data_IF_516062094097
#
_entry.id   IF_516062094097
#
_cell.length_a   1.000
_cell.length_b   1.000
_cell.length_c   1.000
_cell.angle_alpha   90.00
_cell.angle_beta   90.00
_cell.angle_gamma   90.00
#
_symmetry.space_group_name_H-M   'P 1'
#
loop_
_entity.id
_entity.type
_entity.pdbx_description
1 polymer ?
#
# COMPACT_ATOMS: atom_id res chain seq x y z
N UNK A 1 7.96 -9.85 -19.16
CA UNK A 1 9.37 -10.05 -19.40
C UNK A 1 9.91 -9.93 -20.87
N UNK A 2 9.53 -10.81 -22.15
CA UNK A 2 10.22 -10.58 -23.24
C UNK A 2 10.52 -9.02 -24.10
N UNK A 3 9.24 -7.99 -23.38
CA UNK A 3 9.22 -7.16 -23.78
C UNK A 3 10.35 -5.55 -23.22
N UNK A 4 10.46 -6.25 -21.86
CA UNK A 4 11.31 -5.75 -20.83
C UNK A 4 12.62 -6.17 -21.25
N UNK A 5 12.99 -7.11 -21.66
CA UNK A 5 14.54 -7.57 -21.98
C UNK A 5 14.64 -6.77 -23.75
N UNK A 6 13.39 -6.79 -24.63
CA UNK A 6 13.57 -6.27 -25.64
C UNK A 6 13.83 -4.91 -25.11
N UNK A 7 13.28 -4.22 -24.65
CA UNK A 7 13.77 -2.78 -24.57
C UNK A 7 15.18 -2.64 -23.80
N UNK A 8 15.16 -2.99 -23.03
CA UNK A 8 16.84 -3.30 -22.10
C UNK A 8 17.93 -3.60 -23.66
N UNK A 9 17.49 -4.46 -23.84
CA UNK A 9 18.59 -4.60 -25.60
C UNK A 9 18.83 -3.73 -26.33
N UNK A 10 17.85 -3.34 -26.74
CA UNK A 10 17.06 -1.57 -27.85
C UNK A 10 18.12 -0.53 -27.29
N UNK A 11 17.79 -0.56 -26.05
CA UNK A 11 18.46 1.10 -25.55
C UNK A 11 19.90 1.30 -25.05
N UNK A 12 20.37 -0.54 -25.48
CA UNK A 12 22.49 -0.04 -24.89
C UNK A 12 22.77 0.20 -24.09
N UNK A 13 22.36 0.31 -22.45
CA UNK A 13 22.73 1.42 -21.63
C UNK A 13 24.07 0.60 -21.34
N UNK A 14 25.02 1.58 -21.33
CA UNK A 14 26.68 1.82 -20.96
C UNK A 14 26.21 1.41 -19.41
N UNK A 15 25.76 1.71 -18.81
CA UNK A 15 25.79 1.35 -17.29
C UNK A 15 25.42 0.16 -16.33
N UNK A 16 25.33 -0.62 -17.50
CA UNK A 16 24.86 -2.20 -16.23
C UNK A 16 23.52 -2.49 -15.77
N UNK A 17 23.42 -3.53 -15.55
CA UNK A 17 21.55 -3.70 -14.71
C UNK A 17 22.37 -3.04 -12.94
N UNK A 18 21.31 -2.54 -12.46
CA UNK A 18 21.53 -2.05 -11.30
C UNK A 18 20.68 -3.48 -10.13
N UNK A 19 21.00 -4.38 -9.44
CA UNK A 19 20.43 -5.23 -8.55
C UNK A 19 20.33 -4.47 -7.05
N UNK A 20 19.56 -4.51 -6.56
CA UNK A 20 19.61 -4.66 -4.58
C UNK A 20 20.10 -5.37 -4.10
N UNK A 21 21.61 -6.03 -4.18
CA UNK A 21 22.08 -7.31 -3.28
C UNK A 21 21.46 -7.38 -2.08
N UNK A 22 21.29 -6.74 -1.21
CA UNK A 22 21.05 -6.80 0.00
C UNK A 22 19.39 -7.30 0.22
N UNK A 23 18.80 -6.84 -0.77
CA UNK A 23 17.32 -7.37 -0.63
C UNK A 23 17.06 -8.87 -1.37
N UNK A 24 18.19 -8.87 -1.95
CA UNK A 24 18.23 -10.58 -3.05
C UNK A 24 18.61 -11.64 -1.98
N UNK A 25 19.85 -11.08 -1.10
CA UNK A 25 20.08 -11.75 -0.35
C UNK A 25 19.41 -12.05 1.09
N UNK A 26 18.15 -11.36 1.29
CA UNK A 26 17.11 -11.49 2.14
C UNK A 26 16.26 -12.56 1.81
N UNK A 27 15.77 -12.07 0.47
CA UNK A 27 14.57 -12.99 -0.04
C UNK A 27 15.02 -14.65 -0.13
N UNK A 28 16.07 -15.00 -1.08
CA UNK A 28 17.17 -16.31 -1.28
C UNK A 28 17.47 -16.65 0.72
N UNK A 29 17.83 -15.61 1.62
CA UNK A 29 17.67 -16.25 2.91
C UNK A 29 16.58 -16.82 2.90
N UNK A 30 15.61 -15.96 3.48
CA UNK A 30 13.97 -16.61 4.27
C UNK A 30 13.79 -17.99 2.77
N UNK A 31 14.10 -17.68 1.69
CA UNK A 31 13.82 -18.82 0.96
C UNK A 31 14.27 -20.09 1.44
N UNK A 32 15.76 -20.16 2.11
CA UNK A 32 16.68 -20.83 2.92
C UNK A 32 16.16 -21.69 4.03
N UNK A 33 15.73 -20.38 4.73
CA UNK A 33 14.96 -20.19 6.11
C UNK A 33 14.05 -21.05 6.44
N UNK A 34 12.72 -21.40 4.82
CA UNK A 34 11.81 -21.82 5.17
C UNK A 34 11.60 -23.24 4.79
N UNK A 35 13.58 -23.97 4.02
CA UNK A 35 13.25 -25.46 4.10
C UNK A 35 13.22 -26.32 5.48
N UNK A 36 13.84 -25.23 6.21
CA UNK A 36 14.40 -25.79 8.21
C UNK A 36 13.42 -26.60 8.69
N UNK A 37 11.92 -25.96 8.49
CA UNK A 37 10.65 -26.60 8.84
C UNK A 37 9.80 -27.74 8.69
N UNK A 38 10.46 -28.07 7.28
CA UNK A 38 10.37 -29.05 6.52
C UNK A 38 11.17 -30.22 6.49
N UNK A 39 12.16 -30.04 6.83
CA UNK A 39 13.41 -31.12 7.43
C UNK A 39 13.40 -31.46 8.56
N UNK A 40 13.25 -30.26 9.50
CA UNK A 40 12.79 -30.87 10.77
C UNK A 40 11.37 -31.84 11.67
N UNK A 41 10.47 -30.91 10.84
CA UNK A 41 8.74 -31.90 11.01
C UNK A 41 8.27 -32.42 9.78
N UNK A 42 9.27 -33.25 9.21
CA UNK A 42 8.95 -34.09 8.13
C UNK A 42 7.87 -33.56 7.43
N UNK A 43 7.75 -32.50 7.15
CA UNK A 43 6.07 -32.13 6.76
C UNK A 43 6.40 -31.53 5.29
N UNK A 44 5.56 -31.81 4.69
CA UNK A 44 5.12 -31.46 2.54
C UNK A 44 4.68 -30.44 2.41
N UNK A 45 4.40 -29.83 3.32
CA UNK A 45 3.91 -28.48 3.22
C UNK A 45 4.63 -27.46 2.75
N UNK A 46 4.71 -26.89 1.17
CA UNK A 46 5.55 -26.39 0.37
C UNK A 46 4.93 -24.83 0.18
N UNK A 47 4.04 -24.27 0.78
CA UNK A 47 3.38 -23.38 0.68
C UNK A 47 4.02 -22.06 1.12
N UNK A 48 4.82 -22.12 2.09
CA UNK A 48 6.15 -21.07 2.63
C UNK A 48 6.98 -20.51 1.51
N UNK A 49 7.40 -22.14 1.21
CA UNK A 49 8.90 -21.51 0.18
C UNK A 49 7.23 -21.17 -0.82
N UNK A 50 6.80 -21.80 -1.79
CA UNK A 50 6.21 -21.44 -2.84
C UNK A 50 5.88 -19.47 -2.76
N UNK A 51 5.30 -19.46 -1.56
CA UNK A 51 5.18 -17.67 -1.23
C UNK A 51 6.18 -16.94 -1.74
N UNK A 52 7.63 -17.33 -1.09
CA UNK A 52 8.98 -16.72 -0.98
C UNK A 52 9.29 -16.91 -2.77
N UNK A 53 9.24 -17.86 -3.14
CA UNK A 53 9.38 -18.01 -4.71
C UNK A 53 8.53 -17.15 -5.72
N UNK A 54 7.49 -17.12 -5.08
CA UNK A 54 6.59 -15.64 -6.15
C UNK A 54 7.21 -14.13 -5.88
N UNK A 55 7.79 -13.86 -4.36
CA UNK A 55 8.30 -12.84 -4.09
C UNK A 55 9.38 -12.69 -4.73
N UNK A 56 10.11 -13.74 -4.78
CA UNK A 56 11.77 -13.61 -6.06
C UNK A 56 11.21 -13.29 -6.94
N UNK A 57 10.07 -13.97 -7.37
CA UNK A 57 9.84 -13.76 -8.92
C UNK A 57 9.14 -12.36 -9.31
N UNK A 58 8.30 -11.71 -8.47
CA UNK A 58 8.11 -10.29 -8.24
C UNK A 58 9.23 -8.98 -8.20
N UNK A 59 10.53 -9.41 -7.65
CA UNK A 59 11.37 -8.77 -7.24
C UNK A 59 11.96 -8.44 -8.33
N UNK A 60 12.70 -9.96 -9.02
CA UNK A 60 13.22 -9.78 -10.44
C UNK A 60 12.63 -9.23 -11.06
N UNK A 61 11.22 -9.29 -11.36
CA UNK A 61 10.20 -8.07 -12.59
C UNK A 61 10.43 -6.41 -12.06
N UNK A 62 10.17 -6.39 -10.75
CA UNK A 62 10.81 -5.04 -10.39
C UNK A 62 12.03 -4.23 -10.45
N UNK A 63 12.90 -5.56 -10.56
CA UNK A 63 14.51 -5.02 -11.00
C UNK A 63 14.38 -4.75 -12.51
N UNK A 64 13.80 -5.54 -12.95
CA UNK A 64 13.54 -5.28 -14.57
C UNK A 64 12.98 -4.23 -15.04
N UNK A 65 11.69 -4.01 -14.27
CA UNK A 65 10.63 -2.23 -14.59
C UNK A 65 11.70 -1.60 -14.68
N UNK A 66 12.37 -1.64 -12.69
CA UNK A 66 13.67 -0.58 -12.83
C UNK A 66 14.46 0.06 -13.60
N UNK A 67 14.91 -1.20 -14.30
CA UNK A 67 16.44 -1.16 -15.43
C UNK A 67 16.03 -0.79 -16.69
N UNK A 68 14.56 -0.99 -17.01
CA UNK A 68 14.12 -0.11 -18.23
C UNK A 68 13.54 0.67 -18.48
N UNK A 69 13.19 1.43 -17.73
CA UNK A 69 12.39 2.56 -16.81
C UNK A 69 13.52 3.57 -16.71
N UNK A 70 13.96 2.80 -15.58
CA UNK A 70 14.20 4.08 -14.24
C UNK A 70 15.50 4.40 -14.14
N UNK A 71 16.56 3.36 -14.69
CA UNK A 71 17.87 3.56 -14.67
C UNK A 71 18.03 4.70 -15.38
N UNK A 72 18.09 6.25 -15.38
CA UNK A 72 18.66 7.05 -16.09
C UNK A 72 19.08 8.34 -14.98
N UNK A 73 19.63 9.51 -15.50
CA UNK A 73 19.57 10.71 -15.01
C UNK A 73 18.75 11.22 -14.20
N UNK A 74 17.75 10.72 -14.39
CA UNK A 74 16.24 11.21 -13.94
C UNK A 74 15.19 10.69 -13.24
N UNK A 75 15.81 9.21 -12.79
CA UNK A 75 15.21 7.97 -12.80
C UNK A 75 14.18 8.32 -11.68
N UNK A 76 14.83 8.66 -10.39
CA UNK A 76 14.12 8.91 -9.13
C UNK A 76 12.90 9.69 -9.31
N UNK A 77 13.45 10.89 -9.93
CA UNK A 77 12.30 12.31 -10.36
C UNK A 77 10.95 11.17 -10.63
N UNK A 78 11.34 10.88 -11.71
CA UNK A 78 10.33 9.97 -12.51
C UNK A 78 9.46 8.89 -11.99
N UNK A 79 10.06 7.98 -11.21
CA UNK A 79 9.41 6.67 -10.26
C UNK A 79 8.61 7.45 -9.09
N UNK A 80 9.70 8.82 -8.64
CA UNK A 80 8.62 9.86 -7.59
C UNK A 80 7.27 10.09 -8.59
N UNK A 81 7.60 10.93 -9.42
CA UNK A 81 5.88 10.84 -10.09
C UNK A 81 4.95 9.97 -10.75
N UNK A 82 5.47 8.91 -10.72
CA UNK A 82 4.63 7.83 -11.72
C UNK A 82 3.93 7.36 -10.28
N UNK A 83 4.61 7.35 -8.67
CA UNK A 83 3.85 7.02 -7.59
C UNK A 83 3.21 8.07 -6.97
N UNK A 84 3.34 9.18 -7.49
CA UNK A 84 2.44 10.34 -7.28
C UNK A 84 1.09 10.26 -8.12
N UNK A 85 1.20 9.78 -9.74
CA UNK A 85 0.02 9.62 -10.70
C UNK A 85 -0.48 8.33 -9.57
N UNK A 86 0.04 7.18 -8.95
CA UNK A 86 -0.68 6.36 -8.79
C UNK A 86 -1.26 6.22 -7.46
N UNK A 87 -1.00 7.13 -6.49
CA UNK A 87 -2.05 7.34 -4.97
C UNK A 87 -2.98 8.32 -5.88
N UNK A 88 -3.29 9.30 -6.74
CA UNK A 88 -4.47 10.13 -7.71
C UNK A 88 -5.20 8.65 -8.16
N UNK A 89 -5.09 7.91 -8.88
CA UNK A 89 -5.31 6.86 -9.61
C UNK A 89 -6.16 5.69 -8.44
N UNK A 90 -5.31 5.63 -7.65
CA UNK A 90 -5.81 4.87 -6.29
C UNK A 90 -7.01 5.30 -5.33
N UNK A 91 -7.08 6.36 -4.92
CA UNK A 91 -7.80 7.46 -4.45
C UNK A 91 -9.10 7.44 -5.27
N UNK A 92 -9.12 7.29 -6.78
CA UNK A 92 -10.08 8.01 -7.56
C UNK A 92 -10.94 6.69 -7.27
N UNK A 93 -9.59 5.54 -7.80
CA UNK A 93 -10.57 3.87 -7.89
C UNK A 93 -11.28 3.88 -6.90
N UNK A 94 -10.56 4.03 -5.37
CA UNK A 94 -11.34 3.68 -3.75
C UNK A 94 -12.73 3.80 -3.85
N UNK A 95 -12.26 5.70 -4.29
CA UNK A 95 -13.51 6.47 -4.13
C UNK A 95 -14.87 6.08 -4.65
N UNK A 96 -14.78 5.21 -6.16
CA UNK A 96 -15.58 5.06 -7.01
C UNK A 96 -15.96 3.76 -6.62
N UNK A 97 -15.04 2.91 -6.28
CA UNK A 97 -15.52 1.68 -5.21
C UNK A 97 -16.31 2.00 -4.22
N UNK A 98 -16.01 2.82 -3.38
CA UNK A 98 -17.27 3.15 -1.80
C UNK A 98 -18.12 3.62 -2.18
N UNK A 99 -18.26 4.33 -3.60
CA UNK A 99 -19.57 4.94 -4.00
C UNK A 99 -20.59 3.67 -4.29
N UNK A 100 -19.99 2.86 -4.58
CA UNK A 100 -20.64 1.32 -4.88
C UNK A 100 -21.34 0.98 -6.50
N UNK A 101 -20.02 1.94 -6.94
CA UNK A 101 -20.05 1.63 -8.70
C UNK A 101 -19.68 0.08 -8.87
N UNK A 102 -20.53 -0.73 -9.48
CA UNK A 102 -20.59 -1.87 -9.53
C UNK A 102 -19.79 -2.84 -10.69
N UNK A 103 -19.52 -1.99 -11.50
CA UNK A 103 -18.22 -1.96 -12.58
C UNK A 103 -16.47 -1.75 -12.26
N UNK A 104 -16.56 -0.63 -11.26
CA UNK A 104 -15.73 -0.84 -10.53
C UNK A 104 -15.20 -1.64 -9.27
N UNK A 105 -16.29 -2.27 -8.76
CA UNK A 105 -16.17 -3.36 -7.45
C UNK A 105 -15.37 -4.15 -8.01
N UNK A 106 -16.38 -4.75 -9.72
CA UNK A 106 -16.28 -5.71 -10.18
C UNK A 106 -14.38 -5.88 -10.41
N UNK A 107 -14.14 -4.81 -11.53
CA UNK A 107 -12.50 -4.85 -11.99
C UNK A 107 -11.79 -4.80 -10.72
N UNK A 108 -12.15 -4.37 -9.56
CA UNK A 108 -11.09 -4.20 -8.28
C UNK A 108 -10.80 -5.69 -7.75
N UNK A 109 -12.05 -6.40 -7.57
CA UNK A 109 -12.08 -7.91 -7.02
C UNK A 109 -11.85 -8.68 -7.94
N UNK A 110 -11.34 -8.80 -9.44
CA UNK A 110 -11.02 -9.13 -10.47
C UNK A 110 -9.36 -9.52 -10.22
N UNK A 111 -9.05 -8.00 -9.58
CA UNK A 111 -7.36 -7.69 -9.69
C UNK A 111 -7.00 -8.67 -8.37
N UNK A 112 -7.96 -8.76 -7.45
CA UNK A 112 -7.44 -9.12 -5.99
C UNK A 112 -7.96 -10.86 -6.18
N UNK A 113 -7.56 -11.16 -6.73
CA UNK A 113 -8.13 -12.82 -7.21
C UNK A 113 -7.27 -14.23 -6.09
N UNK A 114 -6.19 -13.44 -5.63
CA UNK A 114 -5.05 -14.05 -4.45
C UNK A 114 -5.92 -14.01 -3.10
N UNK A 115 -6.96 -13.24 -3.15
CA UNK A 115 -7.33 -13.04 -1.75
C UNK A 115 -8.72 -14.38 -1.65
N UNK A 116 -9.07 -14.51 -0.26
CA UNK A 116 -9.89 -15.72 -0.03
C UNK A 116 -11.03 -15.38 -0.39
N UNK A 117 -11.78 -15.79 -1.44
CA UNK A 117 -13.57 -15.65 -1.38
C UNK A 117 -14.41 -14.90 -0.36
N UNK A 118 -13.80 -15.82 1.12
CA UNK A 118 -14.35 -15.20 2.23
C UNK A 118 -14.54 -14.05 2.71
N UNK A 119 -14.09 -12.88 1.80
CA UNK A 119 -14.16 -11.55 1.88
C UNK A 119 -15.07 -10.51 1.18
N UNK A 120 -15.62 -11.54 0.15
CA UNK A 120 -16.94 -10.87 -0.51
C UNK A 120 -18.33 -10.69 -0.31
N UNK A 121 -18.45 -9.53 -0.17
CA UNK A 121 -19.95 -9.37 0.28
C UNK A 121 -19.71 -8.91 1.76
N UNK A 122 -18.59 -9.30 2.79
CA UNK A 122 -18.24 -8.71 4.02
C UNK A 122 -18.46 -7.41 4.12
N UNK A 123 -18.74 -6.77 5.50
CA UNK A 123 -18.36 -5.66 5.75
C UNK A 123 -17.09 -4.66 5.40
N UNK A 124 -16.41 -6.06 5.84
CA UNK A 124 -14.87 -5.59 5.13
C UNK A 124 -14.67 -6.10 3.70
N UNK A 125 -15.12 -6.10 2.98
CA UNK A 125 -15.09 -5.81 1.44
C UNK A 125 -14.29 -4.60 0.76
N UNK A 126 -14.29 -3.60 1.24
CA UNK A 126 -13.95 -2.52 0.75
C UNK A 126 -12.65 -1.71 1.04
N UNK A 127 -11.98 -3.18 1.86
CA UNK A 127 -10.36 -2.65 2.27
C UNK A 127 -9.64 -4.05 0.72
N UNK A 128 -10.44 -4.46 -0.04
CA UNK A 128 -10.09 -5.04 -1.35
C UNK A 128 -10.29 -3.98 -2.41
N UNK A 129 -11.10 -2.93 -2.24
CA UNK A 129 -10.85 -1.69 -3.55
C UNK A 129 -9.84 -0.85 -3.67
N UNK A 130 -8.50 -1.62 -3.67
CA UNK A 130 -7.51 -1.26 -4.16
C UNK A 130 -7.01 -1.80 -5.29
N UNK A 131 -5.87 -1.67 -6.11
CA UNK A 131 -5.55 -1.89 -7.10
C UNK A 131 -3.38 -2.54 -6.81
N UNK A 132 -3.59 -2.66 -6.04
CA UNK A 132 -2.27 -3.38 -5.64
C UNK A 132 -2.33 -5.02 -5.01
N UNK A 133 -3.79 -5.07 -5.40
CA UNK A 133 -3.74 -6.69 -5.44
C UNK A 133 -3.29 -7.41 -4.11
N UNK A 134 -3.04 -6.18 -2.61
CA UNK A 134 -3.09 -6.58 -1.12
C UNK A 134 -4.36 -6.21 -0.64
N UNK A 135 -4.19 -6.51 0.61
CA UNK A 135 -4.90 -6.36 1.68
C UNK A 135 -4.95 -6.81 2.92
N UNK A 136 -5.62 -6.01 4.00
CA UNK A 136 -5.56 -5.81 5.57
C UNK A 136 -4.02 -5.56 5.84
N UNK A 137 -3.75 -6.11 6.35
CA UNK A 137 -2.16 -5.51 7.30
C UNK A 137 -1.29 -5.41 6.41
N UNK A 138 -0.55 -6.23 4.91
CA UNK A 138 -0.23 -6.36 3.88
C UNK A 138 -0.40 -4.74 3.19
N UNK A 139 -1.77 -3.86 2.82
CA UNK A 139 -2.04 -3.02 2.21
C UNK A 139 -1.58 -1.80 2.89
N UNK A 140 -1.55 -2.10 4.19
CA UNK A 140 -0.99 -1.06 5.17
C UNK A 140 0.04 -0.65 5.36
N UNK A 141 0.82 -1.73 5.47
CA UNK A 141 2.84 -1.69 5.13
C UNK A 141 2.64 -1.08 3.91
N UNK A 142 2.27 -1.49 2.80
CA UNK A 142 2.55 -0.99 1.09
C UNK A 142 2.56 0.73 1.19
N UNK A 143 1.01 1.26 1.70
CA UNK A 143 1.05 2.41 1.57
C UNK A 143 1.81 3.22 2.85
N UNK A 144 2.36 2.15 4.16
CA UNK A 144 2.96 3.02 4.74
C UNK A 144 4.14 3.25 4.38
N UNK A 145 5.06 2.48 3.68
CA UNK A 145 6.24 2.56 3.15
C UNK A 145 6.28 3.82 1.75
N UNK A 146 4.95 3.41 1.22
CA UNK A 146 5.07 4.52 0.16
C UNK A 146 5.39 6.29 0.63
N UNK A 147 3.69 6.52 1.78
CA UNK A 147 3.86 7.89 1.92
C UNK A 147 5.56 8.01 2.99
N UNK A 148 6.02 7.65 3.51
CA UNK A 148 7.21 7.14 4.40
C UNK A 148 8.43 7.36 3.15
N UNK A 149 8.71 7.22 1.56
CA UNK A 149 9.62 7.40 0.66
C UNK A 149 9.13 8.32 -0.11
N UNK A 150 7.91 8.71 -0.45
CA UNK A 150 7.54 9.76 -0.81
C UNK A 150 7.72 11.57 0.33
N UNK A 151 7.75 11.20 1.46
CA UNK A 151 8.26 12.38 2.54
C UNK A 151 9.27 12.48 2.69
N UNK A 152 10.45 11.49 2.75
CA UNK A 152 11.75 11.45 2.50
C UNK A 152 11.90 11.94 1.38
N UNK A 153 11.82 11.77 0.15
CA UNK A 153 11.99 12.37 -1.00
C UNK A 153 11.70 13.69 -1.09
N UNK A 154 10.69 14.24 -0.62
CA UNK A 154 10.10 15.47 -0.45
C UNK A 154 10.85 16.76 0.55
N UNK A 155 11.45 15.75 1.65
CA UNK A 155 12.14 16.38 2.68
C UNK A 155 13.61 17.43 1.89
N UNK A 156 14.24 16.28 0.61
CA UNK A 156 15.37 17.04 0.12
C UNK A 156 14.53 17.44 -1.00
N UNK A 157 13.99 17.60 -1.82
CA UNK A 157 13.51 17.92 -3.28
C UNK A 157 12.62 18.74 -3.23
N UNK A 158 11.68 18.75 -2.19
CA UNK A 158 10.52 20.00 -2.13
C UNK A 158 9.04 19.74 -3.13
N UNK A 159 8.78 18.75 -3.84
CA UNK A 159 8.34 18.26 -5.19
C UNK A 159 6.74 17.87 -5.01
N UNK A 160 6.79 16.78 -3.37
CA UNK A 160 5.41 16.98 -3.08
C UNK A 160 4.39 17.54 -2.82
N UNK A 161 3.02 17.89 -3.44
CA UNK A 161 2.34 18.82 -3.34
C UNK A 161 1.26 18.13 -1.74
N UNK A 162 0.94 19.18 -1.06
CA UNK A 162 0.53 18.89 0.53
C UNK A 162 -0.66 18.06 0.37
N UNK A 163 -1.52 18.29 -1.13
CA UNK A 163 -3.02 17.78 -1.60
C UNK A 163 -2.48 15.85 -1.38
N UNK A 164 -1.29 15.75 -2.19
CA UNK A 164 -1.12 13.98 -1.89
C UNK A 164 -0.85 13.47 -0.39
N UNK A 165 -0.50 14.70 0.34
CA UNK A 165 -0.49 13.93 1.87
C UNK A 165 -1.78 13.65 2.13
N UNK A 166 -2.82 14.07 1.91
CA UNK A 166 -4.27 14.32 2.39
C UNK A 166 -5.20 12.99 1.45
N UNK A 167 -4.32 12.92 0.38
CA UNK A 167 -5.29 11.24 -0.45
C UNK A 167 -4.27 10.37 0.11
N UNK A 168 -3.25 10.30 0.68
CA UNK A 168 -2.64 9.02 1.26
C UNK A 168 -2.94 8.78 2.22
N UNK A 169 -3.51 9.66 3.42
CA UNK A 169 -4.14 9.34 4.46
C UNK A 169 -5.84 9.12 4.33
N UNK A 170 -6.38 9.41 3.18
CA UNK A 170 -7.49 8.91 2.84
C UNK A 170 -7.88 7.52 1.92
N UNK A 171 -6.64 6.92 1.49
CA UNK A 171 -6.50 5.73 1.08
C UNK A 171 -6.20 4.76 2.62
N UNK A 172 -5.33 5.46 3.63
CA UNK A 172 -5.11 4.50 4.61
C UNK A 172 -6.66 4.41 5.26
N UNK A 173 -7.96 5.17 5.25
CA UNK A 173 -9.17 4.49 5.94
C UNK A 173 -9.37 3.32 5.21
N UNK A 174 -9.18 2.78 4.17
CA UNK A 174 -9.64 1.98 3.10
C UNK A 174 -8.14 0.35 3.39
N UNK A 175 -7.02 1.39 3.94
CA UNK A 175 -5.83 0.04 4.60
C UNK A 175 -6.49 -0.37 5.52
N UNK A 176 -6.81 0.27 6.90
CA UNK A 176 -6.80 0.10 8.08
C UNK A 176 -6.60 1.30 8.56
N UNK A 177 -6.04 0.76 10.59
CA UNK A 177 -6.23 1.60 11.63
C UNK A 177 -4.59 1.59 11.82
N UNK A 178 -3.88 0.53 11.27
CA UNK A 178 -2.25 0.20 11.59
C UNK A 178 -1.69 1.48 10.55
N UNK A 179 -2.45 1.63 9.35
CA UNK A 179 -1.33 2.75 8.66
C UNK A 179 -1.99 4.08 8.83
N UNK A 180 -3.10 4.62 9.70
CA UNK A 180 -3.55 5.39 9.91
C UNK A 180 -2.20 5.91 11.67
N UNK A 181 -2.20 5.25 12.10
CA UNK A 181 -1.32 5.43 13.37
C UNK A 181 0.18 5.14 13.31
N UNK A 182 0.63 4.60 11.84
CA UNK A 182 2.00 4.84 11.98
C UNK A 182 2.18 5.79 10.46
N UNK A 183 1.17 6.09 10.56
CA UNK A 183 1.28 7.39 9.50
C UNK A 183 1.74 8.83 10.18
N UNK A 184 1.25 8.46 11.36
CA UNK A 184 1.80 9.80 12.28
C UNK A 184 2.96 10.03 12.09
N UNK A 185 3.83 8.32 12.81
CA UNK A 185 4.66 8.92 13.17
C UNK A 185 6.18 9.36 11.87
N UNK A 186 5.62 8.69 10.56
CA UNK A 186 6.18 9.30 9.68
C UNK A 186 6.08 10.95 9.12
N UNK A 187 5.13 11.16 9.00
CA UNK A 187 4.82 12.62 8.72
C UNK A 187 5.33 13.48 10.28
N UNK A 188 5.49 13.06 11.28
CA UNK A 188 6.33 13.56 12.22
C UNK A 188 7.83 13.86 12.17
N UNK A 189 8.54 12.64 11.78
CA UNK A 189 9.91 12.07 10.98
C UNK A 189 10.39 13.83 10.17
N UNK A 190 9.43 13.42 9.42
CA UNK A 190 9.27 14.60 8.00
C UNK A 190 8.84 15.62 7.71
N UNK A 191 8.50 16.46 8.91
CA UNK A 191 7.06 17.22 9.15
C UNK A 191 7.05 18.54 8.17
N UNK A 192 6.47 19.21 7.16
CA UNK A 192 6.38 20.52 7.26
C UNK A 192 5.03 21.49 7.29
N UNK A 193 5.08 22.60 7.63
CA UNK A 193 4.46 23.23 8.14
C UNK A 193 3.25 23.66 7.07
N UNK A 194 3.17 23.55 5.54
CA UNK A 194 2.69 23.31 4.17
C UNK A 194 2.10 21.92 4.32
N UNK A 195 2.18 20.97 5.35
CA UNK A 195 1.09 19.92 5.76
C UNK A 195 0.31 19.67 6.25
N UNK A 196 0.02 20.42 7.21
CA UNK A 196 -1.17 21.37 8.24
C UNK A 196 -2.28 21.36 7.48
N UNK A 197 -2.73 21.87 6.24
CA UNK A 197 -4.04 22.59 5.59
C UNK A 197 -4.56 21.33 5.01
N UNK A 198 -3.53 19.94 4.69
CA UNK A 198 -3.94 18.90 4.27
C UNK A 198 -4.36 17.88 5.62
N UNK A 199 -3.95 17.42 6.87
CA UNK A 199 -3.84 17.18 7.87
C UNK A 199 -5.13 17.74 8.66
N UNK A 200 -5.16 19.29 8.50
CA UNK A 200 -6.64 19.95 8.85
C UNK A 200 -8.00 18.63 8.66
N UNK A 201 -7.82 19.27 6.81
CA UNK A 201 -9.11 18.98 5.93
C UNK A 201 -9.07 17.27 6.31
N UNK A 202 -8.43 16.22 6.48
CA UNK A 202 -8.26 14.91 6.79
C UNK A 202 -8.92 14.63 7.86
N UNK A 203 -8.64 15.59 9.15
CA UNK A 203 -8.99 15.27 10.31
C UNK A 203 -10.19 15.73 10.63
N UNK A 204 -10.59 16.82 10.26
CA UNK A 204 -12.02 17.37 9.32
C UNK A 204 -12.79 16.56 8.74
N UNK A 205 -12.44 15.84 7.94
CA UNK A 205 -13.18 14.43 6.60
C UNK A 205 -13.38 13.38 8.36
N UNK A 206 -12.79 13.28 8.57
CA UNK A 206 -12.59 11.69 9.45
C UNK A 206 -13.68 11.94 10.57
N UNK A 207 -13.83 13.36 11.08
CA UNK A 207 -15.12 13.97 12.40
C UNK A 207 -15.64 13.76 10.96
N UNK A 208 -16.81 14.82 10.44
CA UNK A 208 -17.74 14.75 9.55
C UNK A 208 -17.90 12.91 9.22
N UNK A 209 -17.06 12.43 8.72
CA UNK A 209 -17.64 10.90 8.44
C UNK A 209 -18.26 10.30 9.75
N UNK A 210 -17.38 10.08 10.63
CA UNK A 210 -17.49 10.06 12.11
C UNK A 210 -18.88 10.25 12.41
N UNK A 211 -19.61 11.39 12.62
CA UNK A 211 -20.54 12.09 13.10
C UNK A 211 -21.67 12.16 11.92
N UNK A 212 -21.62 12.20 10.93
CA UNK A 212 -22.58 11.74 9.44
C UNK A 212 -23.33 10.09 8.99
N UNK A 213 -22.00 9.61 9.67
CA UNK A 213 -22.34 8.62 8.88
C UNK A 213 -22.03 7.26 9.97
N UNK A 214 -22.06 7.07 11.24
CA UNK A 214 -21.88 6.06 12.18
C UNK A 214 -22.36 4.85 12.42
N UNK A 215 -23.75 4.60 11.78
CA UNK A 215 -24.29 3.59 11.11
C UNK A 215 -23.73 2.64 9.54
N UNK A 216 -22.78 3.49 8.56
CA UNK A 216 -22.38 2.87 7.56
C UNK A 216 -21.40 2.04 7.95
N UNK A 217 -21.60 0.43 7.43
CA UNK A 217 -20.54 -0.55 7.62
C UNK A 217 -18.98 0.00 7.68
N UNK A 218 -18.92 0.52 6.49
CA UNK A 218 -17.09 1.12 6.55
C UNK A 218 -16.41 1.86 7.35
N UNK A 219 -17.25 2.98 7.60
CA UNK A 219 -17.03 4.02 8.52
C UNK A 219 -16.93 3.55 9.43
N UNK A 220 -18.29 3.04 10.16
CA UNK A 220 -18.25 2.31 11.66
C UNK A 220 -17.12 1.34 11.70
N UNK A 221 -16.41 0.32 11.30
CA UNK A 221 -15.72 -0.16 11.06
C UNK A 221 -14.11 0.52 11.11
N UNK A 222 -14.00 1.33 10.00
CA UNK A 222 -12.67 2.04 9.88
C UNK A 222 -12.40 3.32 11.07
N UNK A 223 -13.42 3.65 11.67
CA UNK A 223 -13.65 5.19 12.42
C UNK A 223 -14.03 4.81 14.32
N UNK A 224 -13.92 3.25 14.80
CA UNK A 224 -15.17 2.96 15.76
C UNK A 224 -14.33 3.68 16.63
N UNK A 225 -13.22 3.52 17.20
CA UNK A 225 -12.80 4.47 18.32
C UNK A 225 -12.79 6.16 18.00
N UNK A 226 -13.30 6.35 17.12
CA UNK A 226 -13.13 8.59 17.05
C UNK A 226 -15.09 8.05 17.12
N UNK A 227 -15.58 7.34 16.71
CA UNK A 227 -16.91 7.41 16.86
C UNK A 227 -17.63 7.14 18.40
N UNK A 228 -16.61 6.12 19.47
CA UNK A 228 -16.83 5.65 20.31
C UNK A 228 -16.48 7.26 20.96
N UNK A 229 -15.05 7.98 20.87
CA UNK A 229 -14.88 8.97 21.75
C UNK A 229 -15.98 10.41 21.29
N UNK A 230 -16.75 10.12 20.47
CA UNK A 230 -17.85 11.17 20.11
C UNK A 230 -19.46 11.05 21.01
N UNK A 231 -19.21 9.62 21.34
CA UNK A 231 -20.72 9.50 22.03
C UNK A 231 -20.60 8.75 23.50
N UNK A 232 -18.79 9.71 24.13
CA UNK A 232 -18.45 9.50 24.77
C UNK A 232 -18.38 8.33 25.78
N UNK A 233 -18.07 6.99 25.08
CA UNK A 233 -17.34 5.86 25.83
C UNK A 233 -16.23 5.13 25.43
N UNK A 234 -15.05 6.90 25.26
CA UNK A 234 -13.98 6.27 25.54
C UNK A 234 -13.44 6.11 24.03
N UNK A 235 -11.85 5.98 23.96
CA UNK A 235 -11.28 5.67 22.98
C UNK A 235 -11.15 4.15 22.81
N UNK A 236 -11.93 3.39 22.79
CA UNK A 236 -12.17 1.75 22.92
C UNK A 236 -12.85 1.01 21.46
N UNK A 237 -11.88 0.20 21.32
CA UNK A 237 -12.09 -0.65 19.75
C UNK A 237 -12.56 -1.68 20.83
N UNK A 238 -14.17 -2.31 19.86
CA UNK A 238 -14.44 -3.88 20.52
C UNK A 238 -14.05 -4.78 19.48
N UNK A 239 -13.50 -4.06 17.82
CA UNK A 239 -13.20 -5.49 17.47
C UNK A 239 -11.49 -6.02 18.04
N UNK A 240 -11.75 -7.37 18.17
CA UNK A 240 -11.23 -8.32 18.32
C UNK A 240 -10.60 -8.92 17.18
N UNK A 241 -9.57 -8.25 16.65
CA UNK A 241 -8.89 -8.48 15.20
C UNK A 241 -8.43 -10.49 15.70
N UNK A 242 -9.23 -11.17 15.84
CA UNK A 242 -8.17 -12.57 16.17
C UNK A 242 -8.72 -13.18 14.67
#
# INVERSE_FOLDING_TARGET
MVVLAYQYFKKQKPQGITVPVDSLVVIIGLIAFSVIPLLVNGTRDFSVITMYVKELILFIFGVGLYNAFYANVNGQQKVVRDLQLGVVVQFAVGVIGLLGASFMIDFLLSTNAVLPARFYGSEQEYRLYNITATAFFQLSLFYLMLLHFLLAYNAKHNTLPSILVFLMLCIGLISGRTFLLLSVVSILVYFKWRYVPSLIAFAVLVLLLAYFLPENPYVAHALEPVINLLHGEGFVSSSTDT
#
